data_IF_075917800382
#
_entry.id   IF_075917800382
#
_cell.length_a   1.000
_cell.length_b   1.000
_cell.length_c   1.000
_cell.angle_alpha   90.00
_cell.angle_beta   90.00
_cell.angle_gamma   90.00
#
_symmetry.space_group_name_H-M   'P 1'
#
loop_
_entity.id
_entity.type
_entity.pdbx_description
1 polymer ?
#
# COMPACT_ATOMS: atom_id res chain seq x y z
N UNK A 1 47.74 -1.01 -16.05
CA UNK A 1 47.47 -0.29 -14.54
C UNK A 1 47.68 -1.24 -13.62
N UNK A 2 47.85 -2.50 -13.44
CA UNK A 2 48.27 -3.43 -12.29
C UNK A 2 49.46 -3.06 -11.86
N UNK A 3 50.55 -2.86 -12.15
CA UNK A 3 52.16 -2.89 -11.62
C UNK A 3 52.41 -1.99 -10.69
N UNK A 4 51.28 -0.75 -10.10
CA UNK A 4 51.68 0.27 -9.11
C UNK A 4 51.68 -0.51 -7.46
N UNK A 5 51.09 -1.61 -7.70
CA UNK A 5 51.10 -1.96 -6.43
C UNK A 5 52.28 -2.97 -5.71
N UNK A 6 53.59 -2.57 -6.73
CA UNK A 6 54.41 -3.71 -5.99
C UNK A 6 55.39 -2.51 -5.32
N UNK A 7 55.11 -1.34 -5.29
CA UNK A 7 56.17 -0.70 -4.33
C UNK A 7 55.26 0.16 -3.37
N UNK A 8 54.99 -0.19 -2.62
CA UNK A 8 53.84 0.62 -1.66
C UNK A 8 54.50 -0.38 -0.40
N UNK A 9 55.57 0.94 0.40
CA UNK A 9 56.08 0.71 1.52
C UNK A 9 55.22 -0.47 2.68
N UNK A 10 55.23 -1.58 3.49
CA UNK A 10 54.60 -2.25 4.20
C UNK A 10 53.63 -1.26 5.01
N UNK A 11 54.05 -0.40 5.86
CA UNK A 11 52.61 0.78 6.07
C UNK A 11 51.33 0.72 5.29
N UNK A 12 51.47 1.28 3.80
CA UNK A 12 51.12 1.58 2.71
C UNK A 12 49.83 0.46 2.41
N UNK A 13 50.51 -0.94 2.68
CA UNK A 13 49.87 -2.00 2.27
C UNK A 13 48.78 -2.89 3.53
N UNK A 14 49.38 -2.51 4.93
CA UNK A 14 48.19 -2.70 5.69
C UNK A 14 47.15 -1.55 5.90
N UNK A 15 47.63 -0.12 5.59
CA UNK A 15 46.81 0.74 5.54
C UNK A 15 45.62 0.58 4.49
N UNK A 16 45.81 0.10 3.03
CA UNK A 16 45.08 0.08 2.42
C UNK A 16 43.99 -1.05 2.32
N UNK A 17 44.59 -2.15 3.13
CA UNK A 17 44.07 -3.57 3.51
C UNK A 17 42.51 -3.10 4.51
N UNK A 18 43.17 -2.46 5.52
CA UNK A 18 42.56 -2.32 6.68
C UNK A 18 41.26 -1.15 5.69
N UNK A 19 41.82 0.18 5.06
CA UNK A 19 40.96 0.99 4.44
C UNK A 19 39.73 0.05 3.67
N UNK A 20 40.15 -1.03 2.92
CA UNK A 20 39.30 -1.77 1.96
C UNK A 20 38.07 -2.30 2.49
N UNK A 21 38.72 -2.85 3.70
CA UNK A 21 38.02 -3.57 4.40
C UNK A 21 36.58 -2.61 5.75
N UNK A 22 37.48 -2.12 6.12
CA UNK A 22 36.17 -0.73 6.59
C UNK A 22 35.09 -0.29 5.54
N UNK A 23 35.58 -0.16 4.21
CA UNK A 23 34.85 0.70 2.84
C UNK A 23 33.93 -0.78 2.72
N UNK A 24 33.99 -1.77 2.50
CA UNK A 24 33.45 -2.79 2.23
C UNK A 24 32.15 -3.44 3.60
N UNK A 25 32.72 -3.22 4.71
CA UNK A 25 32.05 -2.94 5.66
C UNK A 25 30.73 -2.34 5.90
N UNK A 26 31.23 -0.82 5.46
CA UNK A 26 30.13 0.07 5.55
C UNK A 26 29.35 0.02 4.32
N UNK A 27 29.70 -0.44 3.24
CA UNK A 27 28.96 -1.09 1.95
C UNK A 27 27.79 -2.03 2.31
N UNK A 28 28.17 -2.74 2.67
CA UNK A 28 27.11 -4.00 3.36
C UNK A 28 25.97 -3.98 4.08
N UNK A 29 26.86 -3.03 5.35
CA UNK A 29 25.69 -1.94 6.32
C UNK A 29 24.65 -1.56 5.58
N UNK A 30 25.29 -0.52 4.61
CA UNK A 30 23.97 0.43 4.06
C UNK A 30 23.43 -0.19 3.15
N UNK A 31 23.51 -1.40 2.71
CA UNK A 31 22.62 -2.36 1.54
C UNK A 31 22.27 -3.24 2.50
N UNK A 32 22.18 -3.73 3.41
CA UNK A 32 21.11 -4.39 4.81
C UNK A 32 20.27 -3.53 5.45
N UNK A 33 20.84 -2.46 5.52
CA UNK A 33 20.02 -1.31 6.07
C UNK A 33 18.93 -0.76 5.18
N UNK A 34 19.51 -0.16 3.63
CA UNK A 34 18.42 -0.19 2.73
C UNK A 34 17.35 -1.42 2.64
N UNK A 35 17.53 -2.33 2.37
CA UNK A 35 17.07 -3.44 2.28
C UNK A 35 15.57 -3.59 3.40
N UNK A 36 16.14 -3.30 5.09
CA UNK A 36 15.47 -3.51 5.97
C UNK A 36 14.66 -2.59 5.94
N UNK A 37 14.96 -1.27 5.45
CA UNK A 37 14.06 0.06 5.46
C UNK A 37 12.86 -0.40 4.59
N UNK A 38 13.74 -0.24 3.13
CA UNK A 38 11.92 -0.34 2.47
C UNK A 38 11.46 -1.24 2.66
N UNK A 39 11.49 -2.59 3.47
CA UNK A 39 10.69 -3.98 3.28
C UNK A 39 9.66 -3.33 4.75
N UNK A 40 10.22 -2.54 6.15
CA UNK A 40 9.37 -2.26 7.04
C UNK A 40 8.76 -0.99 6.73
N UNK A 41 8.88 -0.27 5.77
CA UNK A 41 7.86 0.60 5.18
C UNK A 41 6.59 0.03 4.59
N UNK A 42 7.21 -0.20 3.54
CA UNK A 42 6.43 -1.12 2.85
C UNK A 42 5.28 -1.92 3.48
N UNK A 43 5.68 -2.69 4.38
CA UNK A 43 4.53 -3.03 5.51
C UNK A 43 4.13 -2.56 6.12
N UNK A 44 4.56 -1.56 6.81
CA UNK A 44 3.74 -0.45 7.90
C UNK A 44 2.98 0.54 6.77
N UNK A 45 3.33 0.54 5.55
CA UNK A 45 1.60 1.59 4.74
C UNK A 45 0.76 0.25 4.63
N UNK A 46 0.58 -0.94 4.43
CA UNK A 46 -0.35 -2.07 3.75
C UNK A 46 -0.72 -2.33 5.23
N UNK A 47 -0.28 -2.47 6.56
CA UNK A 47 -0.96 -2.86 7.73
C UNK A 47 -1.94 -1.35 8.02
N UNK A 48 -1.40 -0.31 7.54
CA UNK A 48 -2.20 1.21 7.75
C UNK A 48 -3.23 1.00 6.86
N UNK A 49 -3.13 0.86 5.68
CA UNK A 49 -4.08 0.66 4.51
C UNK A 49 -5.31 -0.03 5.04
N UNK A 50 -4.74 -1.50 5.41
CA UNK A 50 -5.62 -2.86 6.05
C UNK A 50 -7.18 -2.29 6.82
N UNK A 51 -5.80 -0.97 8.03
CA UNK A 51 -6.74 -1.09 9.02
C UNK A 51 -7.81 -0.06 8.81
N UNK A 52 -8.09 0.66 7.27
CA UNK A 52 -8.62 1.89 7.53
C UNK A 52 -9.34 1.53 6.10
N UNK A 53 -9.41 -0.10 5.57
CA UNK A 53 -10.28 -0.58 4.53
C UNK A 53 -11.21 -1.51 5.44
N UNK A 54 -10.55 -1.92 7.09
CA UNK A 54 -11.17 -2.97 8.04
C UNK A 54 -12.66 -1.52 8.43
N UNK A 55 -11.77 -0.84 8.98
CA UNK A 55 -12.70 0.58 9.20
C UNK A 55 -13.89 0.85 8.66
N UNK A 56 -13.52 0.75 7.35
CA UNK A 56 -14.70 1.50 6.07
C UNK A 56 -15.72 -0.04 6.15
N UNK A 57 -15.05 -1.29 5.96
CA UNK A 57 -16.22 -2.63 6.00
C UNK A 57 -16.65 -2.79 7.37
N UNK A 58 -16.29 -2.35 8.39
CA UNK A 58 -17.08 -2.37 9.91
C UNK A 58 -18.20 -1.72 9.90
N UNK A 59 -18.32 -0.66 9.29
CA UNK A 59 -19.20 0.79 9.09
C UNK A 59 -19.73 0.83 8.14
N UNK A 60 -19.59 0.29 7.27
CA UNK A 60 -20.59 0.73 6.03
C UNK A 60 -21.63 -0.64 5.98
N UNK A 61 -21.02 -1.44 6.14
CA UNK A 61 -22.03 -2.68 6.41
C UNK A 61 -23.76 -1.93 6.35
N UNK A 62 -24.01 -1.31 7.46
CA UNK A 62 -25.14 -0.40 7.85
C UNK A 62 -25.78 0.48 6.64
N UNK A 63 -24.98 0.57 6.06
CA UNK A 63 -25.30 2.34 4.90
C UNK A 63 -25.45 1.47 3.93
N UNK A 64 -24.77 0.28 3.40
CA UNK A 64 -25.19 -0.71 2.23
C UNK A 64 -26.31 -0.94 2.68
N UNK A 65 -26.90 -1.83 3.53
CA UNK A 65 -27.85 -2.40 3.95
C UNK A 65 -29.12 -1.58 3.95
N UNK A 66 -29.32 -0.27 4.61
CA UNK A 66 -30.17 0.92 4.77
C UNK A 66 -30.09 1.47 3.02
N UNK A 67 -29.13 1.40 2.16
CA UNK A 67 -29.14 1.74 0.94
C UNK A 67 -28.61 3.39 0.97
N UNK A 68 -28.24 3.24 1.63
CA UNK A 68 -27.85 5.06 1.99
C UNK A 68 -26.02 4.74 1.85
N UNK A 69 -26.29 5.39 -0.13
CA UNK A 69 -25.34 5.67 -0.56
C UNK A 69 -24.85 7.21 -0.13
N UNK A 70 -25.47 8.15 0.49
CA UNK A 70 -24.73 9.45 0.77
C UNK A 70 -24.21 9.56 1.85
N UNK A 71 -24.45 8.50 3.00
CA UNK A 71 -23.86 8.15 4.31
C UNK A 71 -22.51 7.30 4.21
N UNK A 72 -22.58 6.61 3.09
CA UNK A 72 -21.42 5.83 2.57
C UNK A 72 -20.66 6.92 2.08
N UNK A 73 -20.99 7.58 1.29
CA UNK A 73 -19.74 8.83 0.80
C UNK A 73 -19.31 9.55 1.64
N UNK A 74 -20.40 9.86 2.47
CA UNK A 74 -19.43 10.68 4.08
C UNK A 74 -18.69 9.89 4.86
N UNK A 75 -18.61 8.74 4.81
CA UNK A 75 -17.80 7.47 5.78
C UNK A 75 -16.69 7.56 4.72
N UNK A 76 -16.58 7.42 3.87
CA UNK A 76 -15.40 7.59 3.01
C UNK A 76 -14.78 8.76 2.70
N UNK A 77 -15.39 10.14 2.95
CA UNK A 77 -14.72 11.29 3.16
C UNK A 77 -13.86 11.59 4.38
N UNK A 78 -15.14 11.06 5.51
CA UNK A 78 -14.41 11.11 6.94
C UNK A 78 -13.44 10.54 7.19
N UNK A 79 -12.87 8.85 6.42
CA UNK A 79 -11.88 7.70 6.97
C UNK A 79 -10.44 7.87 6.00
N UNK A 80 -11.12 8.43 4.88
CA UNK A 80 -9.62 9.26 3.78
C UNK A 80 -9.60 10.53 3.53
N UNK A 81 -9.71 11.77 4.78
CA UNK A 81 -9.58 12.96 4.74
C UNK A 81 -9.44 13.79 6.02
N UNK A 82 -9.05 12.43 7.18
CA UNK A 82 -9.00 13.29 8.61
C UNK A 82 -7.38 12.81 8.56
N UNK A 83 -6.77 13.89 9.46
CA UNK A 83 -5.62 14.27 9.79
C UNK A 83 -4.16 13.50 8.47
N UNK A 84 -3.06 12.91 9.17
CA UNK A 84 -2.04 12.71 8.37
C UNK A 84 -2.59 11.54 7.57
N UNK A 85 -2.95 10.87 6.89
CA UNK A 85 -3.82 9.70 6.12
C UNK A 85 -4.39 10.38 4.98
N UNK A 86 -4.58 11.89 4.95
CA UNK A 86 -4.94 11.75 3.37
C UNK A 86 -3.53 12.17 2.77
N UNK A 87 -2.22 12.19 2.74
CA UNK A 87 -0.92 11.56 2.38
C UNK A 87 -0.33 10.25 2.45
N UNK A 88 -1.60 8.95 2.54
CA UNK A 88 -0.78 7.87 2.58
C UNK A 88 -1.95 7.44 1.88
N UNK A 89 -3.23 7.71 1.69
CA UNK A 89 -4.16 7.13 1.05
C UNK A 89 -4.66 7.79 -0.24
N UNK A 90 -4.83 6.92 -1.67
CA UNK A 90 -4.34 7.72 -2.65
C UNK A 90 -5.92 7.82 -3.52
N UNK A 91 -6.75 6.65 -3.22
CA UNK A 91 -8.17 6.21 -3.43
C UNK A 91 -9.44 5.75 -2.18
N UNK A 92 -10.32 5.85 -2.18
CA UNK A 92 -11.16 5.22 -1.58
C UNK A 92 -12.35 4.58 -2.21
N UNK A 93 -13.05 3.45 -2.91
CA UNK A 93 -13.85 2.96 -2.76
C UNK A 93 -15.02 1.64 -2.26
N UNK A 94 -16.18 2.00 -2.82
CA UNK A 94 -17.11 0.69 -1.53
C UNK A 94 -17.76 0.09 -3.37
N UNK A 95 -17.82 -1.31 -3.47
CA UNK A 95 -18.43 -1.86 -4.50
C UNK A 95 -19.72 -3.20 -3.84
N UNK A 96 -20.44 -3.55 -4.49
CA UNK A 96 -21.38 -4.08 -3.86
C UNK A 96 -21.00 -5.59 -4.45
N UNK A 97 -21.65 -6.92 -4.57
CA UNK A 97 -21.32 -8.03 -4.88
C UNK A 97 -21.51 -8.63 -6.41
N UNK A 98 -21.95 -7.62 -6.99
CA UNK A 98 -22.36 -7.05 -8.63
C UNK A 98 -21.19 -6.93 -9.32
N UNK A 99 -20.45 -5.79 -8.70
CA UNK A 99 -19.41 -4.74 -8.85
C UNK A 99 -20.14 -3.92 -9.20
N UNK A 100 -21.09 -2.97 -8.72
CA UNK A 100 -21.87 -2.09 -8.91
C UNK A 100 -20.75 -1.19 -7.84
N UNK A 101 -20.51 0.42 -8.43
CA UNK A 101 -19.42 1.50 -7.64
C UNK A 101 -20.68 1.80 -6.65
N UNK A 102 -20.87 1.80 -5.13
CA UNK A 102 -21.56 2.06 -4.44
C UNK A 102 -21.30 3.50 -3.97
N UNK A 103 -20.01 3.83 -3.47
CA UNK A 103 -19.51 5.50 -3.38
C UNK A 103 -17.87 4.90 -3.29
N UNK A 104 -17.41 6.43 -3.95
CA UNK A 104 -16.15 6.64 -4.06
C UNK A 104 -15.52 8.26 -3.47
N UNK A 105 -14.25 8.11 -3.35
CA UNK A 105 -13.57 9.78 -2.99
C UNK A 105 -13.39 10.33 -4.06
N UNK A 106 -13.86 10.14 -5.69
CA UNK A 106 -13.20 10.55 -6.54
C UNK A 106 -14.06 12.25 -7.02
N UNK A 107 -13.24 13.12 -7.08
CA UNK A 107 -13.84 14.25 -7.49
C UNK A 107 -14.05 14.40 -9.31
N UNK A 108 -13.77 13.22 -9.80
CA UNK A 108 -13.42 13.51 -11.25
C UNK A 108 -14.32 12.06 -11.62
N UNK A 109 -14.21 11.50 -13.17
CA UNK A 109 -15.07 10.22 -13.55
C UNK A 109 -14.34 9.48 -12.91
N UNK A 110 -14.96 8.03 -12.64
CA UNK A 110 -14.20 7.07 -11.61
C UNK A 110 -13.19 6.34 -12.65
N UNK A 111 -11.73 6.44 -12.21
CA UNK A 111 -10.81 5.64 -13.34
C UNK A 111 -11.07 4.55 -14.19
N UNK A 112 -10.38 4.31 -14.80
CA UNK A 112 -11.57 2.96 -16.05
C UNK A 112 -10.41 1.81 -15.83
N UNK A 113 -8.89 2.15 -15.23
CA UNK A 113 -8.09 1.31 -14.72
C UNK A 113 -8.68 0.62 -13.33
N UNK A 114 -9.27 1.31 -12.75
CA UNK A 114 -9.83 0.91 -11.42
C UNK A 114 -10.53 0.31 -11.85
N UNK A 115 -11.72 -0.09 -12.58
CA UNK A 115 -12.74 -0.51 -13.19
C UNK A 115 -12.43 -2.00 -13.11
N UNK A 116 -11.12 -1.91 -13.76
CA UNK A 116 -10.52 -3.55 -14.11
C UNK A 116 -10.15 -4.64 -13.02
N UNK A 117 -10.29 -3.70 -12.08
CA UNK A 117 -9.57 -4.61 -10.95
C UNK A 117 -10.54 -4.75 -9.59
N UNK A 118 -12.26 -4.24 -10.34
CA UNK A 118 -13.42 -4.67 -8.70
C UNK A 118 -13.69 -6.79 -9.31
N UNK A 119 -13.85 -6.87 -8.38
CA UNK A 119 -14.17 -8.49 -7.96
C UNK A 119 -15.57 -8.60 -8.19
N UNK A 120 -15.99 -9.72 -8.59
CA UNK A 120 -17.43 -9.67 -8.65
C UNK A 120 -17.77 -11.22 -7.92
N UNK A 121 -18.81 -11.20 -6.77
CA UNK A 121 -19.00 -12.84 -5.95
C UNK A 121 -18.70 -12.24 -4.23
N UNK A 122 -18.73 -13.41 -3.61
CA UNK A 122 -19.00 -12.81 -2.22
C UNK A 122 -17.39 -13.11 -1.27
N UNK A 123 -16.96 -13.54 -1.77
CA UNK A 123 -14.93 -13.71 -1.09
C UNK A 123 -14.94 -13.04 -0.11
N UNK A 124 -14.69 -13.65 1.31
CA UNK A 124 -14.80 -13.26 2.19
C UNK A 124 -12.96 -12.91 2.56
N UNK A 125 -12.24 -13.03 1.53
CA UNK A 125 -10.78 -12.85 1.58
C UNK A 125 -10.39 -11.28 1.40
N UNK A 126 -9.67 -11.24 2.37
CA UNK A 126 -9.12 -9.38 2.08
C UNK A 126 -7.42 -9.68 0.77
N UNK A 127 -7.73 -8.99 -0.08
CA UNK A 127 -6.82 -9.40 -0.95
C UNK A 127 -5.97 -7.99 -1.22
N UNK A 128 -4.50 -7.83 -1.64
CA UNK A 128 -3.39 -6.87 -1.65
C UNK A 128 -2.97 -7.20 -2.96
N UNK A 129 -3.28 -5.76 -3.75
CA UNK A 129 -2.33 -6.10 -5.35
C UNK A 129 -1.86 -4.98 -5.92
N UNK A 130 -0.99 -4.72 -6.76
CA UNK A 130 -0.43 -3.73 -6.92
C UNK A 130 -1.20 -2.72 -8.20
N UNK A 131 -1.33 -1.94 -8.15
CA UNK A 131 -2.79 -1.49 -9.14
C UNK A 131 -1.72 0.42 -9.85
N UNK A 132 -1.90 0.36 -11.04
CA UNK A 132 -1.28 1.40 -11.58
C UNK A 132 -2.24 2.12 -12.21
N UNK A 133 -2.44 3.65 -11.90
CA UNK A 133 -4.00 4.29 -12.43
C UNK A 133 -3.64 5.49 -12.63
N UNK A 134 -3.83 6.27 -13.75
CA UNK A 134 -3.38 7.78 -14.16
C UNK A 134 -2.20 7.93 -14.25
N UNK A 135 -1.02 6.89 -14.12
CA UNK A 135 0.71 7.19 -13.99
C UNK A 135 0.68 7.01 -12.85
N UNK A 136 0.05 6.83 -11.54
CA UNK A 136 0.77 6.97 -10.49
C UNK A 136 0.69 5.38 -9.94
N UNK A 137 1.30 4.62 -9.48
CA UNK A 137 1.37 3.48 -8.64
C UNK A 137 1.27 3.38 -7.14
N UNK A 138 -0.01 2.34 -6.96
CA UNK A 138 -0.52 2.29 -5.55
C UNK A 138 -0.43 0.80 -5.33
N UNK A 139 -0.81 0.03 -4.13
CA UNK A 139 -1.11 -1.06 -3.16
C UNK A 139 -2.83 -1.02 -3.13
N UNK A 140 -3.16 -1.70 -3.80
CA UNK A 140 -4.90 -1.77 -3.56
C UNK A 140 -5.41 -2.94 -2.69
N UNK A 141 -6.15 -2.22 -1.41
CA UNK A 141 -6.59 -3.68 -0.25
C UNK A 141 -7.82 -3.55 -0.70
N UNK A 142 -7.98 -4.45 -0.83
CA UNK A 142 -9.58 -4.85 -0.74
C UNK A 142 -10.43 -5.69 0.07
N UNK A 143 -11.41 -5.40 1.47
CA UNK A 143 -11.68 -5.98 2.15
C UNK A 143 -12.97 -6.08 1.96
N UNK A 144 -13.49 -7.29 2.63
CA UNK A 144 -15.22 -7.89 2.26
C UNK A 144 -15.82 -7.17 3.37
N UNK A 145 -17.39 -6.38 2.95
CA UNK A 145 -17.86 -5.69 4.44
C UNK A 145 -19.11 -6.94 4.29
N UNK A 146 -18.94 -7.34 5.44
CA UNK A 146 -19.90 -8.31 6.47
C UNK A 146 -21.11 -8.13 6.62
N UNK A 147 -21.93 -8.74 6.90
CA UNK A 147 -23.17 -8.84 7.79
C UNK A 147 -23.50 -10.85 8.08
N UNK A 148 -22.99 -10.23 9.52
CA UNK A 148 -22.50 -11.94 9.49
C UNK A 148 -22.08 -12.95 8.52
N UNK A 149 -22.49 -14.02 8.14
CA UNK A 149 -22.21 -14.90 7.27
C UNK A 149 -22.09 -14.10 5.68
N UNK A 150 -22.79 -12.89 5.68
CA UNK A 150 -22.99 -12.79 4.07
C UNK A 150 -21.89 -12.24 3.83
N UNK A 151 -21.48 -11.27 2.98
CA UNK A 151 -20.72 -10.58 2.04
C UNK A 151 -21.79 -9.51 1.71
N UNK A 152 -21.58 -8.26 1.55
CA UNK A 152 -22.33 -6.98 1.13
C UNK A 152 -21.63 -6.38 -0.15
N UNK A 153 -20.60 -6.31 0.26
CA UNK A 153 -19.56 -5.91 -1.16
C UNK A 153 -18.23 -6.23 -0.55
N UNK A 154 -16.85 -5.20 -0.90
CA UNK A 154 -15.96 -4.58 -0.41
C UNK A 154 -15.43 -3.34 -0.79
N UNK A 155 -14.83 -2.78 0.14
CA UNK A 155 -14.26 -1.68 0.55
C UNK A 155 -13.22 -1.85 -0.76
N UNK A 156 -12.30 -0.67 -0.97
CA UNK A 156 -11.01 -0.44 -1.60
C UNK A 156 -10.15 0.81 -1.23
N UNK A 157 -8.88 0.51 -1.11
CA UNK A 157 -8.10 1.79 -0.34
C UNK A 157 -6.94 1.81 -1.42
#
# INVERSE_FOLDING_TARGET
MINSLRQLSLRNKIFLTTLAVVLLISGAIALVARGILVGTLSRELELRGTAIAQSIAERGGSYILDKDNSSLVALLFDVSQLGERRALVAYVFVVDIEGNLLANTFVRPFPADLRAIILRGDSQETLVRHVSFEGSDAVDISVPIQEGIYTLGRAHV
#
